data_IF_515278004242
#
_entry.id   IF_515278004242
#
_cell.length_a   1.000
_cell.length_b   1.000
_cell.length_c   1.000
_cell.angle_alpha   90.00
_cell.angle_beta   90.00
_cell.angle_gamma   90.00
#
_symmetry.space_group_name_H-M   'P 1'
#
loop_
_entity.id
_entity.type
_entity.pdbx_description
1 polymer ?
#
# COMPACT_ATOMS: atom_id res chain seq x y z
N UNK A 1 24.42 10.13 18.80
CA UNK A 1 24.02 9.22 18.00
C UNK A 1 24.13 7.38 17.65
N UNK A 2 25.79 7.47 18.24
CA UNK A 2 26.03 6.08 17.85
C UNK A 2 25.80 5.16 19.14
N UNK A 3 25.84 5.91 20.41
CA UNK A 3 25.45 4.98 21.50
C UNK A 3 24.16 4.96 21.48
N UNK A 4 23.05 6.20 21.46
CA UNK A 4 22.02 5.39 20.91
C UNK A 4 20.86 3.99 20.17
N UNK A 5 21.67 4.23 19.55
CA UNK A 5 21.61 3.31 18.20
C UNK A 5 21.81 1.72 18.53
N UNK A 6 23.23 1.61 19.41
CA UNK A 6 23.60 0.68 20.01
C UNK A 6 22.80 0.15 21.18
N UNK A 7 22.21 1.00 21.87
CA UNK A 7 21.43 0.88 23.04
C UNK A 7 19.55 -0.17 22.52
N UNK A 8 19.42 0.72 21.16
CA UNK A 8 17.96 0.18 21.01
C UNK A 8 18.07 -1.04 20.02
N UNK A 9 19.48 -1.37 19.58
CA UNK A 9 19.61 -2.34 19.23
C UNK A 9 19.94 -3.65 19.63
N UNK A 10 20.50 -3.39 21.60
CA UNK A 10 21.17 -4.55 22.31
C UNK A 10 19.80 -4.59 22.86
N UNK A 11 18.87 -3.60 23.48
CA UNK A 11 17.53 -3.86 24.06
C UNK A 11 16.87 -4.58 23.30
N UNK A 12 16.54 -3.92 21.68
CA UNK A 12 15.73 -5.37 20.53
C UNK A 12 16.24 -6.57 20.58
N UNK A 13 17.10 -6.49 20.79
CA UNK A 13 17.26 -8.52 20.90
C UNK A 13 17.09 -9.09 22.11
N UNK A 14 17.05 -8.70 23.31
CA UNK A 14 16.63 -9.03 24.31
C UNK A 14 15.15 -9.73 24.51
N UNK A 15 14.06 -9.04 23.20
CA UNK A 15 13.08 -9.51 23.50
C UNK A 15 12.14 -9.35 21.93
N UNK A 16 13.57 -9.78 20.69
CA UNK A 16 12.98 -10.38 19.56
C UNK A 16 13.02 -12.01 19.88
N UNK A 17 13.26 -13.14 19.97
CA UNK A 17 12.20 -14.10 20.29
C UNK A 17 10.87 -14.12 20.72
N UNK A 18 10.65 -13.20 21.88
CA UNK A 18 9.56 -12.69 22.17
C UNK A 18 8.20 -11.66 21.42
N UNK A 19 8.78 -11.46 20.43
CA UNK A 19 8.50 -10.34 19.55
C UNK A 19 6.47 -10.36 19.36
N UNK A 20 6.06 -11.69 19.50
CA UNK A 20 4.46 -11.88 19.78
C UNK A 20 3.92 -11.35 20.73
N UNK A 21 4.60 -11.74 21.85
CA UNK A 21 4.05 -11.60 23.39
C UNK A 21 4.07 -10.15 23.83
N UNK A 22 5.61 -10.07 23.33
CA UNK A 22 5.47 -7.73 23.64
C UNK A 22 4.28 -7.31 23.10
N UNK A 23 4.31 -7.44 21.86
CA UNK A 23 2.49 -6.74 20.86
C UNK A 23 1.55 -7.30 21.43
N UNK A 24 1.37 -8.85 21.73
CA UNK A 24 0.33 -8.59 23.01
C UNK A 24 -0.01 -8.13 23.92
N UNK A 25 0.92 -8.49 25.06
CA UNK A 25 1.16 -7.47 26.08
C UNK A 25 1.13 -5.53 25.95
N UNK A 26 1.82 -5.15 24.96
CA UNK A 26 1.84 -3.91 24.61
C UNK A 26 0.15 -3.37 24.42
N UNK A 27 -0.60 -4.11 23.95
CA UNK A 27 -2.20 -3.85 23.62
C UNK A 27 -2.76 -4.28 24.75
N UNK A 28 -2.75 -4.91 25.77
CA UNK A 28 -3.25 -5.13 26.82
C UNK A 28 -3.08 -4.05 27.72
N UNK A 29 -1.75 -3.66 27.78
CA UNK A 29 -1.77 -2.58 28.76
C UNK A 29 -2.12 -1.24 28.47
N UNK A 30 -2.34 -0.70 27.35
CA UNK A 30 -2.88 0.34 26.69
C UNK A 30 -4.55 -0.03 27.05
N UNK A 31 -4.99 -0.93 26.93
CA UNK A 31 -6.70 -1.09 26.84
C UNK A 31 -6.76 -1.43 28.56
N UNK A 32 -6.11 -1.96 29.06
CA UNK A 32 -6.29 -1.52 30.92
C UNK A 32 -6.31 -0.41 31.57
N UNK A 33 -4.75 0.48 30.88
CA UNK A 33 -4.75 1.83 31.49
C UNK A 33 -5.62 3.11 31.02
N UNK A 34 -6.53 2.43 29.70
CA UNK A 34 -7.16 3.37 29.02
C UNK A 34 -7.71 2.84 28.15
N UNK A 35 -9.48 2.35 28.37
CA UNK A 35 -10.23 1.28 28.20
C UNK A 35 -10.97 1.83 27.15
N UNK A 36 -11.03 3.41 26.87
CA UNK A 36 -12.05 4.13 25.31
C UNK A 36 -10.79 3.92 24.54
N UNK A 37 -9.21 3.96 24.17
CA UNK A 37 -8.54 3.76 23.21
C UNK A 37 -8.70 2.65 22.43
N UNK A 38 -9.67 1.40 22.97
CA UNK A 38 -10.19 0.52 21.88
C UNK A 38 -11.00 0.76 20.76
N UNK A 39 -11.63 1.98 21.11
CA UNK A 39 -12.36 2.10 20.02
C UNK A 39 -11.54 2.61 19.02
N UNK A 40 -10.25 3.12 18.54
CA UNK A 40 -9.67 3.58 17.77
C UNK A 40 -8.69 2.22 17.06
N UNK A 41 -9.10 1.32 17.29
CA UNK A 41 -8.80 -0.06 16.96
C UNK A 41 -9.63 -0.97 16.84
N UNK A 42 -9.12 -2.14 14.77
CA UNK A 42 -10.09 -2.76 14.52
C UNK A 42 -10.95 -4.04 15.61
N UNK A 43 -11.49 -4.60 15.26
CA UNK A 43 -12.15 -5.66 15.82
C UNK A 43 -11.02 -6.74 16.24
N UNK A 44 -10.57 -7.13 14.62
CA UNK A 44 -9.47 -8.15 14.67
C UNK A 44 -8.26 -7.38 15.00
N UNK A 45 -7.28 -7.72 15.50
CA UNK A 45 -6.22 -7.39 15.92
C UNK A 45 -4.43 -7.96 15.77
N UNK A 46 -4.95 -9.60 14.82
CA UNK A 46 -3.72 -9.78 14.17
C UNK A 46 -2.86 -9.26 13.14
N UNK A 47 -3.57 -8.93 12.52
CA UNK A 47 -2.56 -7.97 11.33
C UNK A 47 -2.06 -6.91 12.19
N UNK A 48 -2.62 -6.00 12.71
CA UNK A 48 -2.01 -4.96 13.41
C UNK A 48 -1.06 -5.30 14.64
N UNK A 49 -1.00 -6.47 15.08
CA UNK A 49 0.14 -6.69 15.95
C UNK A 49 1.21 -6.97 14.92
N UNK A 50 1.40 -7.55 14.61
CA UNK A 50 2.40 -7.95 13.44
C UNK A 50 2.72 -6.40 12.52
N UNK A 51 2.06 -5.40 12.00
CA UNK A 51 2.46 -4.01 11.50
C UNK A 51 3.36 -3.51 12.33
N UNK A 52 3.10 -3.02 14.07
CA UNK A 52 3.53 -2.70 15.03
C UNK A 52 5.22 -3.06 15.17
N UNK A 53 4.82 -4.46 14.92
CA UNK A 53 6.84 -5.39 15.28
C UNK A 53 7.40 -4.74 14.07
N UNK A 54 6.57 -4.89 12.43
CA UNK A 54 7.45 -4.06 11.76
C UNK A 54 7.78 -2.63 11.49
N UNK A 55 7.12 -1.83 12.37
CA UNK A 55 7.30 -0.18 12.45
C UNK A 55 8.84 -0.37 12.91
N UNK A 56 8.00 -0.85 14.34
CA UNK A 56 9.68 -0.60 15.17
C UNK A 56 10.73 -1.28 14.22
N UNK A 57 11.02 -2.51 14.42
CA UNK A 57 11.97 -3.09 13.45
C UNK A 57 12.82 -1.93 12.51
N UNK A 58 11.73 -1.23 11.67
CA UNK A 58 12.01 -0.50 10.55
C UNK A 58 12.93 0.82 11.34
N UNK A 59 11.81 1.31 12.40
CA UNK A 59 12.50 2.31 12.86
C UNK A 59 13.78 2.12 13.40
N UNK A 60 14.03 1.03 14.08
CA UNK A 60 15.57 0.70 14.33
C UNK A 60 16.69 0.44 13.09
N UNK A 61 15.79 -0.09 12.25
CA UNK A 61 17.14 -0.43 11.14
C UNK A 61 17.19 1.23 10.20
N UNK A 62 16.59 1.86 10.04
CA UNK A 62 16.24 3.13 9.56
C UNK A 62 17.64 3.93 10.43
N UNK A 63 17.77 4.06 11.13
CA UNK A 63 18.31 5.37 11.88
C UNK A 63 20.02 5.87 10.96
N UNK A 64 20.36 4.75 9.93
CA UNK A 64 21.30 5.46 9.05
C UNK A 64 20.96 6.65 8.08
N UNK A 65 19.68 6.60 7.68
CA UNK A 65 19.28 7.92 7.32
C UNK A 65 18.33 8.80 7.74
N UNK A 66 18.80 9.95 7.86
CA UNK A 66 18.01 11.46 9.06
C UNK A 66 16.69 11.70 8.33
N UNK A 67 17.02 11.92 6.81
CA UNK A 67 16.68 12.94 5.92
C UNK A 67 15.11 11.95 5.63
N UNK A 68 15.70 11.05 4.93
CA UNK A 68 14.18 9.68 4.73
C UNK A 68 13.60 9.42 5.94
N UNK A 69 13.93 9.27 6.84
CA UNK A 69 13.25 8.94 8.07
C UNK A 69 12.47 10.23 8.54
N UNK A 70 13.03 11.09 8.84
CA UNK A 70 11.31 12.40 8.97
C UNK A 70 10.75 12.51 8.23
N UNK A 71 10.75 12.66 6.51
CA UNK A 71 9.56 12.26 5.33
C UNK A 71 8.85 11.21 5.45
N UNK A 72 9.31 10.10 5.96
CA UNK A 72 8.51 8.90 6.49
C UNK A 72 7.70 9.17 7.81
N UNK A 73 8.69 9.71 8.61
CA UNK A 73 7.66 9.98 9.81
C UNK A 73 6.47 11.03 10.17
N UNK A 74 7.00 12.06 9.25
CA UNK A 74 5.58 13.12 8.89
C UNK A 74 4.74 12.43 8.21
N UNK A 75 5.05 12.07 7.16
CA UNK A 75 4.19 11.10 6.32
C UNK A 75 3.20 9.79 7.03
N UNK A 76 3.51 9.39 7.93
CA UNK A 76 2.64 8.67 9.06
C UNK A 76 2.28 9.43 9.85
N UNK A 77 2.40 10.46 10.57
CA UNK A 77 1.71 10.90 11.47
C UNK A 77 0.41 11.92 10.59
N UNK A 78 0.89 12.28 9.21
CA UNK A 78 -0.49 12.57 8.46
C UNK A 78 -1.51 11.20 8.00
N UNK A 79 -1.07 10.33 7.73
CA UNK A 79 -1.87 8.80 7.92
C UNK A 79 -2.60 8.75 9.02
N UNK A 80 -2.10 8.90 10.24
CA UNK A 80 -2.70 8.83 11.51
C UNK A 80 -3.90 9.71 11.68
N UNK A 81 -4.06 10.44 10.89
CA UNK A 81 -5.12 11.45 11.11
C UNK A 81 -6.43 10.50 11.02
N UNK A 82 -6.54 9.99 10.27
CA UNK A 82 -7.87 8.70 10.09
C UNK A 82 -8.51 7.88 10.84
N UNK A 83 -7.59 7.78 12.04
CA UNK A 83 -7.47 7.32 13.03
C UNK A 83 -8.11 8.07 14.23
N UNK A 84 -8.13 9.46 14.34
CA UNK A 84 -8.36 10.80 15.20
C UNK A 84 -7.64 9.90 16.41
N UNK A 85 -6.42 10.44 16.28
CA UNK A 85 -5.52 10.15 17.13
C UNK A 85 -5.54 11.40 17.58
N UNK A 86 -4.85 11.48 19.14
CA UNK A 86 -4.43 13.35 19.84
C UNK A 86 -3.16 12.68 20.32
N UNK A 87 -2.36 13.99 20.41
CA UNK A 87 -0.97 14.25 21.14
C UNK A 87 -1.03 13.62 22.51
N UNK A 88 -2.27 13.07 23.16
CA UNK A 88 -2.28 12.47 24.51
C UNK A 88 -2.16 10.95 24.61
N UNK A 89 -2.24 10.61 23.53
CA UNK A 89 -2.58 9.07 22.84
C UNK A 89 -1.36 8.48 22.72
N UNK A 90 -0.09 9.74 22.13
CA UNK A 90 1.15 9.33 21.86
C UNK A 90 2.25 8.85 23.11
N UNK A 91 1.82 9.50 24.63
CA UNK A 91 2.18 9.50 25.53
C UNK A 91 1.74 7.81 26.34
N UNK A 92 0.61 7.63 25.80
CA UNK A 92 0.27 6.37 26.67
C UNK A 92 0.87 5.53 25.71
N UNK A 93 0.73 5.14 24.68
CA UNK A 93 1.53 4.29 23.18
C UNK A 93 3.61 4.24 23.88
N UNK A 94 3.59 5.03 23.93
CA UNK A 94 5.04 5.03 24.37
C UNK A 94 5.65 4.36 25.82
N UNK A 95 4.51 4.69 26.85
CA UNK A 95 4.82 3.76 28.18
C UNK A 95 4.23 2.94 28.04
N UNK A 96 3.34 2.33 27.52
CA UNK A 96 2.77 0.94 27.21
C UNK A 96 4.38 0.09 26.00
N UNK A 97 4.46 0.60 25.43
CA UNK A 97 5.80 -0.20 24.21
C UNK A 97 7.16 -0.21 25.24
N UNK A 98 7.39 0.80 26.18
CA UNK A 98 8.44 0.94 26.73
C UNK A 98 8.60 -0.39 28.15
N UNK A 99 7.35 -0.48 28.56
CA UNK A 99 6.65 -1.51 29.98
C UNK A 99 6.45 -2.69 29.24
N UNK A 100 6.15 -3.29 27.99
CA UNK A 100 6.04 -4.51 27.30
C UNK A 100 7.57 -4.64 27.12
N UNK A 101 8.73 -4.05 26.35
CA UNK A 101 9.97 -4.50 26.70
C UNK A 101 10.58 -4.93 27.87
N UNK A 102 10.36 -3.80 28.61
CA UNK A 102 10.98 -4.10 30.25
C UNK A 102 10.25 -5.79 30.73
N UNK A 103 8.94 -5.95 30.49
CA UNK A 103 8.57 -6.79 31.28
C UNK A 103 9.01 -8.29 30.65
N UNK A 104 9.38 -8.51 29.08
CA UNK A 104 9.88 -9.48 28.10
C UNK A 104 11.23 -9.46 28.55
N UNK A 105 12.19 -8.37 28.67
CA UNK A 105 13.75 -8.26 28.98
C UNK A 105 14.45 -8.82 30.61
N UNK A 106 13.18 -8.47 31.09
CA UNK A 106 13.14 -8.77 32.81
C UNK A 106 14.24 -8.25 33.80
N UNK A 107 15.46 -9.37 34.06
CA UNK A 107 16.67 -8.41 34.86
C UNK A 107 17.74 -7.85 34.13
N UNK A 108 17.73 -8.25 32.80
CA UNK A 108 18.71 -7.83 31.50
C UNK A 108 18.12 -6.33 31.13
N UNK A 109 17.06 -5.68 31.40
CA UNK A 109 16.41 -4.45 31.13
C UNK A 109 17.19 -3.44 32.27
N UNK A 110 18.03 -2.59 31.42
CA UNK A 110 18.95 -1.83 32.35
C UNK A 110 18.18 -0.15 32.34
N UNK A 111 18.41 0.88 33.44
CA UNK A 111 17.83 1.78 32.92
C UNK A 111 18.25 2.89 31.61
N UNK A 112 19.13 2.43 31.70
CA UNK A 112 19.73 3.29 30.10
C UNK A 112 19.00 2.71 29.18
N UNK A 113 18.37 2.09 29.25
CA UNK A 113 17.15 1.14 27.93
C UNK A 113 16.04 2.03 27.93
N UNK A 114 15.42 2.27 29.30
CA UNK A 114 14.40 2.90 29.48
C UNK A 114 14.21 4.87 29.06
N UNK A 115 15.13 5.24 29.27
CA UNK A 115 16.31 6.25 29.09
C UNK A 115 15.73 6.42 27.10
N UNK A 116 16.99 5.34 26.45
CA UNK A 116 16.91 5.34 25.29
C UNK A 116 15.68 5.32 24.29
N UNK A 117 14.75 4.21 24.62
CA UNK A 117 13.64 4.14 24.24
C UNK A 117 12.60 5.40 24.37
N UNK A 118 13.03 6.15 25.37
CA UNK A 118 12.06 7.32 25.93
C UNK A 118 12.35 8.38 24.69
N UNK A 119 13.25 8.58 24.68
CA UNK A 119 14.10 9.91 23.69
C UNK A 119 13.76 9.44 22.16
N UNK A 120 14.23 7.72 21.51
CA UNK A 120 13.60 7.58 20.28
C UNK A 120 11.97 7.65 20.12
N UNK A 121 11.32 7.56 20.90
CA UNK A 121 9.75 7.98 21.04
C UNK A 121 9.50 8.92 20.92
N UNK A 122 10.00 9.88 21.61
CA UNK A 122 9.87 11.52 21.75
C UNK A 122 10.25 11.67 20.72
N UNK A 123 11.15 11.69 20.11
CA UNK A 123 11.67 12.23 18.59
C UNK A 123 10.54 11.59 17.30
N UNK A 124 9.65 9.89 17.46
CA UNK A 124 9.03 9.39 16.76
C UNK A 124 7.72 10.55 16.53
N UNK A 125 7.44 10.75 18.08
CA UNK A 125 6.20 11.35 18.06
C UNK A 125 6.11 12.45 17.71
N UNK A 126 7.20 13.44 17.91
CA UNK A 126 7.39 14.77 18.16
C UNK A 126 7.04 14.90 15.91
N UNK A 127 7.87 14.27 15.31
CA UNK A 127 7.96 14.08 14.07
C UNK A 127 6.44 13.48 13.16
N UNK A 128 5.42 12.88 13.79
CA UNK A 128 4.41 12.67 13.72
C UNK A 128 3.20 13.52 13.87
N UNK A 129 3.55 14.09 14.97
CA UNK A 129 2.90 15.66 15.69
C UNK A 129 2.94 16.14 13.96
N UNK A 130 4.24 16.70 14.13
CA UNK A 130 4.26 18.17 13.33
C UNK A 130 3.78 17.46 11.84
N UNK A 131 3.77 16.41 11.45
CA UNK A 131 3.57 15.98 10.21
C UNK A 131 1.76 16.00 10.14
N UNK A 132 1.01 15.61 11.07
CA UNK A 132 -0.11 15.58 11.23
C UNK A 132 -0.48 17.03 11.26
N UNK A 133 -0.34 18.42 11.88
CA UNK A 133 -0.25 19.40 12.49
C UNK A 133 -0.41 20.23 11.00
N UNK A 134 0.66 19.78 10.39
CA UNK A 134 0.81 20.32 8.96
C UNK A 134 0.37 20.41 7.93
N UNK A 135 -0.68 19.33 7.32
CA UNK A 135 -1.51 18.68 6.60
C UNK A 135 -3.01 19.73 7.06
N UNK A 136 -3.28 20.27 5.84
CA UNK A 136 -4.81 21.11 5.80
C UNK A 136 -5.74 20.52 5.11
N UNK A 137 -5.31 19.33 4.91
CA UNK A 137 -6.38 18.22 4.79
C UNK A 137 -7.32 17.60 5.58
N UNK A 138 -8.69 17.50 5.54
CA UNK A 138 -9.59 16.57 6.13
C UNK A 138 -8.12 15.03 6.60
N UNK A 139 -9.06 14.27 7.91
CA UNK A 139 -8.32 13.16 7.64
C UNK A 139 -8.87 12.18 6.78
N UNK A 140 -9.92 12.08 6.40
CA UNK A 140 -10.41 11.49 5.49
C UNK A 140 -11.02 12.13 4.56
N UNK A 141 -12.31 10.85 3.32
CA UNK A 141 -13.18 11.74 2.43
C UNK A 141 -13.88 10.68 2.73
N UNK A 142 -15.69 11.42 2.79
CA UNK A 142 -16.25 10.32 2.51
C UNK A 142 -16.48 10.52 1.28
N UNK A 143 -17.29 9.15 0.82
CA UNK A 143 -17.33 8.86 -0.22
C UNK A 143 -18.38 7.85 -0.64
N UNK A 144 -19.39 8.51 -1.56
CA UNK A 144 -20.39 7.56 -2.11
C UNK A 144 -20.20 6.42 -3.07
N UNK A 145 -20.77 5.91 -2.96
CA UNK A 145 -20.76 4.13 -4.19
C UNK A 145 -21.69 4.69 -5.26
N UNK A 146 -21.27 5.01 -6.25
CA UNK A 146 -22.32 5.28 -7.30
C UNK A 146 -22.28 4.27 -8.39
N UNK A 147 -21.58 3.48 -8.49
CA UNK A 147 -21.55 2.15 -9.44
C UNK A 147 -20.52 1.02 -8.71
N UNK A 148 -21.31 -0.88 -9.00
CA UNK A 148 -21.03 -1.58 -8.80
C UNK A 148 -21.19 -2.54 -9.56
N UNK A 149 -20.01 -2.96 -9.82
CA UNK A 149 -20.32 -3.97 -11.36
C UNK A 149 -19.01 -5.54 -11.13
N UNK A 150 -20.00 -6.46 -10.81
CA UNK A 150 -19.12 -8.14 -10.62
C UNK A 150 -18.17 -8.36 -12.39
N UNK A 151 -17.24 -8.53 -12.26
CA UNK A 151 -16.27 -8.65 -13.33
C UNK A 151 -15.79 -9.87 -12.85
N UNK A 152 -16.49 -11.43 -13.27
CA UNK A 152 -16.01 -12.59 -13.03
C UNK A 152 -16.78 -12.97 -11.38
N UNK A 153 -16.50 -13.87 -10.81
CA UNK A 153 -16.62 -14.40 -9.16
C UNK A 153 -16.21 -13.82 -8.33
N UNK A 154 -15.29 -13.49 -8.33
CA UNK A 154 -14.09 -12.93 -6.77
C UNK A 154 -13.83 -11.52 -6.97
N UNK A 155 -14.08 -10.94 -8.22
CA UNK A 155 -13.73 -9.73 -8.24
C UNK A 155 -14.97 -8.45 -8.96
N UNK A 156 -14.45 -7.70 -8.12
CA UNK A 156 -15.48 -6.61 -8.57
C UNK A 156 -14.80 -4.95 -8.84
N UNK A 157 -15.53 -4.53 -9.60
CA UNK A 157 -15.34 -2.88 -10.03
C UNK A 157 -16.44 -1.60 -9.36
N UNK A 158 -15.85 -0.95 -8.48
CA UNK A 158 -17.09 0.24 -7.84
C UNK A 158 -16.39 1.83 -8.00
N UNK A 159 -17.49 2.50 -8.35
CA UNK A 159 -16.86 3.91 -8.07
C UNK A 159 -17.46 4.39 -6.92
N UNK A 160 -17.00 5.44 -6.07
CA UNK A 160 -16.60 6.05 -5.72
C UNK A 160 -17.14 7.43 -5.91
N UNK A 161 -18.10 8.52 -5.78
CA UNK A 161 -17.88 10.26 -5.92
C UNK A 161 -17.56 11.04 -4.04
N UNK A 162 -16.47 11.59 -4.22
CA UNK A 162 -16.13 11.97 -2.64
C UNK A 162 -16.92 13.29 -2.66
N UNK A 163 -17.84 13.32 -1.50
CA UNK A 163 -18.25 14.49 -1.05
C UNK A 163 -17.41 15.99 -1.16
N UNK A 164 -16.10 15.35 -1.10
CA UNK A 164 -15.35 16.87 -1.48
C UNK A 164 -13.80 16.65 -1.75
N UNK A 165 -13.66 17.79 -2.89
CA UNK A 165 -12.57 17.35 -3.59
C UNK A 165 -11.59 16.55 -3.19
N UNK A 166 -11.04 15.39 -3.62
CA UNK A 166 -10.10 14.45 -3.75
C UNK A 166 -9.07 14.71 -4.45
N UNK A 167 -7.58 15.47 -4.29
CA UNK A 167 -6.73 15.31 -5.28
C UNK A 167 -6.12 14.54 -5.18
N UNK A 168 -5.83 13.44 -6.02
CA UNK A 168 -4.46 12.40 -6.50
C UNK A 168 -3.93 12.73 -7.63
N UNK A 169 -2.61 11.81 -8.13
CA UNK A 169 -2.09 11.00 -9.25
C UNK A 169 -2.52 10.18 -9.47
N UNK A 170 -2.33 10.06 -10.85
CA UNK A 170 -2.72 8.62 -11.54
C UNK A 170 -1.05 7.08 -10.94
N UNK A 171 -1.23 6.52 -10.54
CA UNK A 171 -0.36 5.13 -9.85
C UNK A 171 -0.40 5.29 -8.30
N UNK A 172 -1.04 6.75 -7.68
CA UNK A 172 -1.08 6.00 -6.52
C UNK A 172 -1.87 5.07 -5.79
N UNK A 173 -2.31 4.87 -4.29
CA UNK A 173 -2.96 4.49 -3.46
C UNK A 173 -3.55 5.29 -2.65
N UNK A 174 -4.70 4.64 -1.95
CA UNK A 174 -5.82 5.46 -1.29
C UNK A 174 -5.54 4.01 -0.29
N UNK A 175 -5.92 4.96 1.34
CA UNK A 175 -6.73 3.54 2.47
C UNK A 175 -8.35 3.90 2.59
N UNK A 176 -8.60 2.73 1.84
CA UNK A 176 -10.38 2.62 1.96
C UNK A 176 -10.97 2.04 3.42
N UNK A 177 -11.89 2.41 4.12
CA UNK A 177 -12.54 1.52 4.82
C UNK A 177 -13.91 2.04 4.23
N UNK A 178 -14.62 0.99 4.72
CA UNK A 178 -16.26 0.97 5.16
C UNK A 178 -16.45 0.22 6.47
N UNK A 179 -17.25 1.29 6.89
CA UNK A 179 -17.55 1.45 8.39
C UNK A 179 -19.12 0.29 8.40
N UNK A 180 -20.06 0.43 7.13
CA UNK A 180 -20.79 -0.64 7.19
C UNK A 180 -20.70 -1.81 7.43
N UNK A 181 -18.89 -2.47 7.41
CA UNK A 181 -18.76 -4.14 6.67
C UNK A 181 -17.59 -3.99 8.24
N UNK A 182 -16.87 -3.48 8.57
CA UNK A 182 -15.81 -3.61 9.41
C UNK A 182 -15.42 -2.29 9.58
N UNK A 183 -15.41 -1.52 10.30
CA UNK A 183 -15.29 -0.27 11.19
C UNK A 183 -13.48 -0.36 11.79
N UNK A 184 -12.98 0.57 11.23
CA UNK A 184 -11.19 1.50 11.93
C UNK A 184 -10.87 -0.09 10.92
N UNK A 185 -11.27 -0.80 10.06
CA UNK A 185 -10.16 -1.63 9.11
C UNK A 185 -10.10 -1.20 7.99
N UNK A 186 -9.01 -0.28 7.78
CA UNK A 186 -8.20 0.34 6.73
C UNK A 186 -7.43 -0.66 5.47
N UNK A 187 -8.02 -0.95 4.46
CA UNK A 187 -7.09 -1.44 3.36
C UNK A 187 -6.87 -0.78 1.98
N UNK A 188 -5.89 -0.47 1.26
CA UNK A 188 -4.80 -0.18 0.68
C UNK A 188 -5.73 -0.02 -0.93
N UNK A 189 -6.13 0.52 -1.87
CA UNK A 189 -6.40 0.42 -2.80
C UNK A 189 -6.08 1.42 -4.13
N UNK A 190 -5.30 0.94 -4.85
CA UNK A 190 -5.56 1.98 -6.04
C UNK A 190 -6.17 2.58 -7.21
N UNK A 191 -6.93 3.88 -7.12
CA UNK A 191 -7.69 4.44 -8.36
C UNK A 191 -7.18 3.69 -10.02
N UNK A 192 -8.25 3.23 -10.40
CA UNK A 192 -8.20 2.41 -11.65
C UNK A 192 -8.21 3.88 -12.91
N UNK A 193 -8.63 4.65 -12.51
CA UNK A 193 -8.78 5.66 -13.16
C UNK A 193 -7.53 6.81 -12.93
N UNK A 194 -7.50 7.79 -14.25
CA UNK A 194 -6.40 9.38 -13.96
C UNK A 194 -7.62 9.85 -12.96
N UNK A 195 -6.94 11.39 -12.28
CA UNK A 195 -7.97 12.19 -11.44
C UNK A 195 -8.90 12.93 -12.75
N UNK A 196 -9.89 12.56 -12.72
CA UNK A 196 -11.33 13.20 -13.30
C UNK A 196 -12.49 14.60 -12.93
N UNK A 197 -12.56 15.27 -13.44
CA UNK A 197 -13.54 16.44 -13.13
C UNK A 197 -14.21 16.40 -12.90
N UNK A 198 -15.16 15.06 -12.78
CA UNK A 198 -16.03 15.08 -12.04
C UNK A 198 -15.84 13.90 -10.51
N UNK A 199 -14.54 14.27 -10.03
CA UNK A 199 -14.01 13.62 -8.91
C UNK A 199 -14.33 12.27 -8.77
N UNK A 200 -14.58 11.68 -9.54
CA UNK A 200 -15.02 10.33 -9.26
C UNK A 200 -13.42 9.17 -9.59
N UNK A 201 -13.88 7.70 -8.43
CA UNK A 201 -12.75 7.11 -8.40
C UNK A 201 -13.05 5.72 -8.47
N UNK A 202 -12.68 4.94 -9.68
CA UNK A 202 -12.90 3.45 -9.84
C UNK A 202 -11.86 2.26 -9.15
N UNK A 203 -12.34 1.84 -8.28
CA UNK A 203 -11.52 0.89 -7.44
C UNK A 203 -11.71 -0.44 -8.11
N UNK A 204 -10.89 -1.47 -8.19
CA UNK A 204 -10.49 -2.71 -8.06
C UNK A 204 -10.55 -3.95 -7.43
N UNK A 205 -11.35 -4.61 -6.90
CA UNK A 205 -11.26 -5.39 -5.49
C UNK A 205 -11.38 -6.82 -5.92
N UNK A 206 -10.11 -7.73 -5.64
CA UNK A 206 -10.47 -9.02 -5.77
C UNK A 206 -10.45 -9.36 -4.21
N UNK A 207 -11.72 -10.43 -3.68
CA UNK A 207 -11.98 -11.16 -2.81
C UNK A 207 -10.95 -11.96 -2.27
N UNK A 208 -10.29 -11.82 -1.31
CA UNK A 208 -9.48 -13.13 -0.45
C UNK A 208 -10.02 -14.27 0.52
N UNK A 209 -10.16 -14.90 -0.92
CA UNK A 209 -10.31 -16.20 0.79
C UNK A 209 -11.56 -15.75 1.55
N UNK A 210 -11.33 -15.76 2.84
CA UNK A 210 -12.49 -15.57 3.90
C UNK A 210 -12.13 -13.96 4.60
N UNK A 211 -11.23 -12.93 3.28
CA UNK A 211 -11.12 -11.39 3.60
C UNK A 211 -12.22 -10.54 4.27
N UNK A 212 -12.23 -10.16 5.43
CA UNK A 212 -13.28 -9.89 5.83
C UNK A 212 -14.11 -8.31 4.73
N UNK A 213 -12.97 -7.09 4.67
CA UNK A 213 -13.34 -6.17 3.56
C UNK A 213 -13.38 -6.55 2.29
N UNK A 214 -12.09 -7.25 1.85
CA UNK A 214 -12.18 -7.16 0.15
C UNK A 214 -13.54 -7.89 0.12
N UNK A 215 -13.75 -9.30 0.27
CA UNK A 215 -15.39 -10.26 0.67
C UNK A 215 -16.48 -9.21 0.62
N UNK A 216 -16.65 -8.29 1.40
CA UNK A 216 -17.56 -7.50 1.41
C UNK A 216 -17.87 -6.27 0.22
N UNK A 217 -16.78 -5.72 0.02
CA UNK A 217 -16.25 -5.11 -0.80
C UNK A 217 -17.09 -5.56 -2.64
N UNK A 218 -16.92 -7.03 -2.55
CA UNK A 218 -17.24 -7.84 -4.03
C UNK A 218 -18.65 -8.16 -3.40
N UNK A 219 -19.26 -8.51 -2.84
CA UNK A 219 -20.61 -9.24 -2.70
C UNK A 219 -20.98 -8.69 -1.99
N UNK A 220 -21.31 -7.70 -1.30
CA UNK A 220 -22.46 -6.78 -0.39
C UNK A 220 -22.22 -4.97 -0.66
N UNK A 221 -20.96 -5.10 -1.28
CA UNK A 221 -21.48 -3.38 -1.30
C UNK A 221 -22.36 -2.72 -2.00
N UNK A 222 -23.04 -2.04 -2.10
CA UNK A 222 -24.39 -1.42 -2.58
C UNK A 222 -24.18 -0.08 -3.09
N UNK A 223 -24.88 0.42 -4.54
CA UNK A 223 -25.28 1.85 -4.71
C UNK A 223 -25.72 2.70 -3.13
N UNK A 224 -25.34 3.61 -3.41
CA UNK A 224 -25.60 4.32 -2.29
C UNK A 224 -24.71 4.42 -0.94
N UNK A 225 -23.91 3.40 -0.70
CA UNK A 225 -22.83 2.89 0.45
C UNK A 225 -22.07 3.89 0.47
N UNK A 226 -21.84 4.40 1.85
CA UNK A 226 -20.41 5.49 1.92
C UNK A 226 -19.04 4.70 2.87
N UNK A 227 -18.67 4.94 1.85
CA UNK A 227 -17.32 4.53 2.26
C UNK A 227 -16.12 5.66 2.93
N UNK A 228 -15.05 5.32 3.78
CA UNK A 228 -13.82 6.50 3.73
C UNK A 228 -12.60 6.32 3.05
N UNK A 229 -11.94 7.65 2.41
CA UNK A 229 -10.67 7.35 1.81
C UNK A 229 -9.53 8.27 2.69
N UNK A 230 -8.58 7.56 2.85
CA UNK A 230 -7.79 8.73 3.16
C UNK A 230 -7.11 9.37 2.54
N UNK A 231 -6.21 10.11 2.83
CA UNK A 231 -5.08 10.42 1.55
C UNK A 231 -4.33 9.81 0.84
N UNK A 232 -4.08 10.44 0.04
CA UNK A 232 -3.43 9.86 -1.05
C UNK A 232 -1.91 9.38 -1.12
N UNK A 233 -1.28 8.35 -1.25
CA UNK A 233 0.08 7.65 -0.78
C UNK A 233 0.55 7.29 -2.40
N UNK A 234 1.72 6.74 -2.08
CA UNK A 234 2.68 6.22 -2.73
C UNK A 234 3.22 7.59 -3.90
N UNK A 235 4.36 6.49 -4.71
CA UNK A 235 5.30 7.64 -5.73
C UNK A 235 5.15 6.75 -7.43
N UNK A 236 4.18 5.67 -7.68
CA UNK A 236 4.20 5.29 -8.90
C UNK A 236 3.88 5.87 -9.41
N UNK A 237 4.31 7.53 -9.62
CA UNK A 237 3.96 8.53 -10.87
C UNK A 237 4.21 8.23 -12.07
N UNK A 238 4.05 8.69 -13.23
CA UNK A 238 4.65 9.23 -14.44
C UNK A 238 5.39 10.29 -14.25
N UNK A 239 6.42 10.57 -14.81
CA UNK A 239 7.20 11.42 -15.05
C UNK A 239 7.09 12.30 -16.42
N UNK A 240 6.17 13.26 -16.62
CA UNK A 240 5.71 13.94 -17.88
C UNK A 240 7.05 14.47 -18.52
N UNK A 241 8.12 14.63 -18.58
CA UNK A 241 9.25 15.21 -19.19
C UNK A 241 9.82 14.11 -19.96
N UNK A 242 9.70 12.50 -19.18
CA UNK A 242 10.33 11.21 -19.91
C UNK A 242 10.20 11.26 -21.27
N UNK A 243 10.68 10.99 -22.33
CA UNK A 243 10.67 10.53 -23.56
C UNK A 243 11.09 9.38 -23.61
N UNK A 244 11.27 8.17 -23.02
CA UNK A 244 11.26 7.39 -22.84
C UNK A 244 10.12 6.16 -22.85
N UNK A 245 10.25 5.16 -24.11
CA UNK A 245 9.03 4.11 -23.98
C UNK A 245 9.14 3.63 -22.04
N UNK A 246 7.51 3.38 -22.36
CA UNK A 246 6.88 2.84 -20.83
C UNK A 246 6.74 1.11 -20.92
N UNK A 247 6.79 0.54 -20.15
CA UNK A 247 6.33 -1.44 -19.88
C UNK A 247 6.04 -1.41 -18.43
N UNK A 248 4.75 -1.55 -18.51
CA UNK A 248 3.68 -2.23 -17.43
C UNK A 248 3.58 -3.30 -17.34
N UNK A 249 3.87 -3.81 -16.20
CA UNK A 249 3.85 -5.05 -16.01
C UNK A 249 2.76 -5.02 -14.59
N UNK A 250 1.23 -5.50 -15.33
CA UNK A 250 0.27 -6.12 -13.92
C UNK A 250 0.08 -7.51 -13.92
N UNK A 251 -0.64 -7.69 -12.46
CA UNK A 251 -1.19 -9.02 -12.21
C UNK A 251 -2.16 -8.94 -11.47
N UNK A 252 -3.15 -9.70 -11.57
CA UNK A 252 -4.59 -9.62 -11.00
C UNK A 252 -5.26 -8.43 -11.37
N UNK A 253 -5.74 -7.76 -9.77
CA UNK A 253 -5.88 -6.54 -9.40
C UNK A 253 -4.75 -5.54 -9.47
N UNK A 254 -3.61 -5.68 -9.69
CA UNK A 254 -2.57 -4.61 -9.97
C UNK A 254 -2.52 -4.26 -11.61
N UNK A 255 -3.52 -4.60 -11.71
CA UNK A 255 -4.21 -3.68 -13.26
C UNK A 255 -4.70 -2.23 -13.13
N UNK A 256 -5.40 -2.15 -11.60
CA UNK A 256 -6.25 -0.74 -11.70
C UNK A 256 -4.94 0.49 -11.18
N UNK A 257 -3.55 0.36 -10.72
CA UNK A 257 -2.63 1.09 -10.91
C UNK A 257 -2.26 1.70 -12.57
N UNK A 258 -2.12 0.86 -12.98
CA UNK A 258 -1.65 0.43 -14.53
C UNK A 258 -2.76 1.38 -15.38
N UNK A 259 -4.36 1.42 -14.98
CA UNK A 259 -5.46 1.53 -16.12
C UNK A 259 -5.23 2.94 -15.21
N UNK A 260 -5.15 3.81 -14.68
CA UNK A 260 -4.90 5.03 -14.02
C UNK A 260 -3.54 5.49 -14.68
N UNK A 261 -2.21 4.90 -14.74
CA UNK A 261 -1.08 5.81 -15.70
C UNK A 261 -1.62 5.69 -17.05
N UNK A 262 -2.09 4.29 -17.58
CA UNK A 262 -2.27 4.45 -19.13
C UNK A 262 -3.69 5.53 -19.64
N UNK A 263 -4.71 5.67 -18.77
CA UNK A 263 -5.53 6.87 -18.93
C UNK A 263 -5.14 8.20 -18.86
N UNK A 264 -3.75 8.52 -17.82
CA UNK A 264 -3.08 9.92 -17.74
C UNK A 264 -2.28 10.03 -19.09
N UNK A 265 -1.71 8.84 -19.29
CA UNK A 265 -1.22 9.27 -20.92
C UNK A 265 -1.97 9.43 -22.26
N UNK A 266 -3.27 9.02 -21.97
CA UNK A 266 -4.19 9.45 -23.23
C UNK A 266 -4.14 10.90 -23.65
N UNK A 267 -4.00 11.18 -22.55
CA UNK A 267 -4.08 12.98 -22.37
C UNK A 267 -3.17 13.83 -22.94
N UNK A 268 -2.13 13.06 -22.91
CA UNK A 268 -0.47 13.98 -23.39
C UNK A 268 0.42 13.51 -24.40
N UNK A 269 0.15 11.98 -23.83
CA UNK A 269 0.95 11.07 -24.99
C UNK A 269 1.35 11.35 -26.48
N UNK A 270 2.26 11.56 -26.93
CA UNK A 270 2.14 11.22 -28.45
C UNK A 270 3.46 10.95 -29.17
N UNK A 271 4.41 10.33 -28.39
CA UNK A 271 5.52 9.93 -28.77
C UNK A 271 5.97 8.65 -28.25
N UNK A 272 5.79 8.32 -27.00
CA UNK A 272 5.75 7.34 -26.37
C UNK A 272 5.10 5.80 -26.55
N UNK A 273 6.26 4.47 -26.93
CA UNK A 273 5.80 3.38 -26.99
C UNK A 273 5.32 3.09 -25.60
N UNK A 274 4.31 2.11 -25.82
CA UNK A 274 3.87 1.90 -24.21
C UNK A 274 3.72 0.52 -24.45
N UNK A 275 3.94 -0.40 -23.51
CA UNK A 275 3.63 -2.37 -23.31
C UNK A 275 3.37 -2.28 -21.98
N UNK A 276 2.24 -3.01 -21.95
CA UNK A 276 1.24 -3.57 -21.13
C UNK A 276 1.31 -4.91 -20.96
N UNK A 277 2.02 -5.49 -20.00
CA UNK A 277 2.44 -6.89 -19.98
C UNK A 277 0.89 -7.45 -18.62
N UNK A 278 -0.21 -7.94 -18.74
CA UNK A 278 -0.77 -8.65 -17.80
C UNK A 278 -0.80 -10.06 -17.88
N UNK A 279 -0.75 -10.51 -16.68
CA UNK A 279 -0.42 -11.61 -16.37
C UNK A 279 -1.87 -12.07 -15.28
N UNK A 280 -2.23 -13.50 -15.49
CA UNK A 280 -3.05 -14.06 -14.22
C UNK A 280 -2.83 -15.44 -14.35
N UNK A 281 -3.60 -16.17 -13.71
CA UNK A 281 -3.63 -18.21 -13.13
C UNK A 281 -4.41 -18.59 -14.81
N UNK A 282 -5.75 -17.75 -14.39
CA UNK A 282 -6.19 -18.31 -15.86
C UNK A 282 -7.15 -16.99 -16.40
N UNK A 283 -7.59 -17.88 -17.91
CA UNK A 283 -7.70 -16.68 -18.65
C UNK A 283 -9.41 -15.75 -18.24
N UNK A 284 -9.94 -16.55 -17.33
CA UNK A 284 -11.24 -15.67 -16.16
C UNK A 284 -10.98 -14.53 -15.54
N UNK A 285 -9.16 -14.75 -14.92
CA UNK A 285 -9.22 -14.27 -14.36
C UNK A 285 -8.41 -12.50 -14.66
N UNK A 286 -8.04 -12.37 -16.43
CA UNK A 286 -8.09 -11.19 -16.79
C UNK A 286 -9.07 -10.53 -17.06
N UNK A 287 -9.80 -10.44 -16.10
CA UNK A 287 -11.00 -9.73 -16.32
C UNK A 287 -11.67 -8.42 -16.49
N UNK A 288 -10.73 -7.68 -17.01
CA UNK A 288 -10.60 -6.36 -17.50
C UNK A 288 -10.20 -6.29 -18.88
N UNK A 289 -10.06 -7.08 -19.91
CA UNK A 289 -9.49 -7.56 -20.78
C UNK A 289 -9.78 -6.64 -22.19
N UNK A 290 -11.16 -7.33 -21.86
CA UNK A 290 -11.66 -5.87 -22.73
C UNK A 290 -11.90 -4.58 -22.88
N UNK A 291 -11.75 -4.27 -21.99
CA UNK A 291 -11.37 -2.33 -21.66
C UNK A 291 -9.95 -2.30 -22.46
N UNK A 292 -8.83 -2.60 -21.57
CA UNK A 292 -7.56 -2.60 -22.37
C UNK A 292 -7.50 -2.82 -23.45
N UNK A 293 -7.85 -4.05 -24.32
CA UNK A 293 -8.24 -3.83 -25.86
C UNK A 293 -8.29 -2.68 -26.72
N UNK A 294 -9.82 -2.26 -25.69
CA UNK A 294 -10.64 -1.11 -26.69
C UNK A 294 -9.59 0.14 -26.39
N UNK A 295 -8.55 0.25 -25.30
CA UNK A 295 -7.91 1.14 -24.99
C UNK A 295 -6.34 0.91 -26.11
N UNK A 296 -6.04 -0.13 -26.10
CA UNK A 296 -5.08 -0.47 -27.43
C UNK A 296 -5.64 -0.59 -28.58
N UNK A 297 -6.77 -0.38 -29.17
CA UNK A 297 -7.27 -0.29 -30.34
C UNK A 297 -7.54 1.26 -30.96
N UNK A 298 -7.53 1.98 -29.42
CA UNK A 298 -7.87 3.89 -29.90
C UNK A 298 -6.48 4.38 -30.13
N UNK A 299 -5.69 3.62 -29.55
CA UNK A 299 -4.34 4.16 -29.15
C UNK A 299 -3.03 3.66 -29.97
N UNK A 300 -2.63 3.55 -31.18
CA UNK A 300 -1.97 3.24 -31.62
C UNK A 300 0.07 2.76 -31.20
N UNK A 301 -0.17 3.90 -30.44
CA UNK A 301 1.67 3.64 -29.48
C UNK A 301 1.19 2.84 -27.96
N UNK A 302 -0.29 2.18 -27.60
CA UNK A 302 -0.26 0.87 -26.84
C UNK A 302 -0.33 -0.26 -27.00
N UNK A 303 0.17 -1.12 -27.11
CA UNK A 303 0.65 -2.81 -26.64
C UNK A 303 0.32 -3.10 -25.84
N UNK A 304 -0.51 -4.39 -26.15
CA UNK A 304 -1.11 -5.25 -24.61
C UNK A 304 -0.38 -6.49 -24.98
N UNK A 305 0.08 -7.33 -23.97
CA UNK A 305 0.63 -8.77 -24.20
C UNK A 305 -0.39 -9.54 -22.48
N UNK A 306 -0.44 -10.22 -23.29
CA UNK A 306 -1.50 -11.29 -21.69
C UNK A 306 -0.84 -12.88 -21.75
N UNK A 307 -0.87 -12.84 -20.71
CA UNK A 307 0.05 -14.49 -19.87
C UNK A 307 -0.88 -15.18 -18.91
N UNK A 308 -1.22 -16.18 -19.25
CA UNK A 308 -1.89 -17.20 -18.46
C UNK A 308 -0.48 -18.87 -17.71
N UNK A 309 -0.54 -18.33 -16.96
CA UNK A 309 0.41 -19.89 -16.18
C UNK A 309 -0.32 -20.81 -16.07
N UNK A 310 -1.88 -20.96 -15.80
CA UNK A 310 -2.17 -22.34 -15.58
C UNK A 310 -3.40 -22.46 -16.24
N UNK A 311 -3.79 -22.31 -17.31
CA UNK A 311 -4.61 -22.26 -18.65
C UNK A 311 -3.88 -22.47 -19.99
N UNK A 312 -3.20 -23.96 -20.24
CA UNK A 312 -3.29 -24.61 -21.41
C UNK A 312 -3.64 -23.60 -23.07
N UNK A 313 -4.97 -23.86 -22.39
CA UNK A 313 -5.64 -23.34 -24.02
C UNK A 313 -6.07 -21.93 -24.03
N UNK A 314 -5.26 -21.25 -23.05
CA UNK A 314 -5.06 -19.21 -23.77
C UNK A 314 -4.31 -19.59 -24.72
N UNK A 315 -5.08 -19.06 -25.92
CA UNK A 315 -4.35 -18.42 -27.20
C UNK A 315 -3.41 -17.37 -26.76
N UNK A 316 -2.90 -16.66 -26.00
CA UNK A 316 -1.75 -16.03 -25.76
C UNK A 316 -0.64 -16.12 -25.03
N UNK A 317 0.33 -15.57 -24.31
CA UNK A 317 1.55 -15.84 -23.75
C UNK A 317 1.26 -16.89 -22.75
N UNK A 318 2.13 -17.90 -22.38
CA UNK A 318 2.11 -19.28 -21.62
C UNK A 318 3.02 -18.77 -20.56
N UNK A 319 2.49 -18.89 -19.51
CA UNK A 319 3.91 -19.04 -17.94
C UNK A 319 3.29 -17.75 -17.17
N UNK A 320 4.70 -17.87 -15.98
CA UNK A 320 4.79 -16.07 -15.45
C UNK A 320 4.67 -15.33 -16.21
N UNK A 321 4.21 -14.09 -15.78
CA UNK A 321 4.51 -12.99 -16.67
C UNK A 321 6.02 -11.98 -16.57
N UNK A 322 6.54 -12.46 -15.30
CA UNK A 322 7.92 -12.22 -15.50
C UNK A 322 8.89 -12.42 -16.09
N UNK A 323 8.70 -14.11 -16.47
CA UNK A 323 9.18 -14.73 -17.64
C UNK A 323 8.76 -14.06 -19.06
N UNK A 324 7.88 -13.69 -19.27
CA UNK A 324 6.89 -13.14 -20.60
C UNK A 324 7.74 -12.08 -20.76
N UNK A 325 7.96 -11.12 -19.79
CA UNK A 325 8.38 -9.74 -20.14
C UNK A 325 10.16 -10.31 -20.61
N UNK A 326 10.25 -11.03 -19.60
CA UNK A 326 12.54 -11.47 -20.22
C UNK A 326 12.53 -12.12 -21.87
N UNK A 327 11.71 -12.42 -22.38
CA UNK A 327 11.42 -13.08 -23.72
C UNK A 327 11.35 -11.93 -24.70
N UNK A 328 10.60 -10.64 -24.53
CA UNK A 328 10.72 -9.11 -25.40
C UNK A 328 11.27 -7.95 -25.63
N UNK A 329 12.09 -8.52 -24.43
CA UNK A 329 13.37 -7.44 -24.64
C UNK A 329 13.95 -6.88 -25.66
N UNK A 330 14.96 -5.70 -26.16
CA UNK A 330 15.70 -5.54 -24.92
C UNK A 330 15.25 -3.88 -24.00
N UNK A 331 15.38 -3.96 -22.48
CA UNK A 331 14.24 -3.45 -21.66
C UNK A 331 15.30 -1.92 -21.35
N UNK A 332 16.71 -1.51 -21.41
CA UNK A 332 17.13 -1.10 -20.64
C UNK A 332 17.25 0.48 -20.79
N UNK A 333 16.41 0.96 -22.34
CA UNK A 333 15.76 2.10 -22.31
C UNK A 333 14.18 2.44 -21.74
N UNK A 334 13.79 1.48 -20.99
CA UNK A 334 12.34 1.75 -21.00
C UNK A 334 12.35 2.12 -19.04
N UNK A 335 11.60 3.37 -19.14
CA UNK A 335 10.65 3.22 -17.32
C UNK A 335 9.37 2.11 -17.51
N UNK A 336 9.73 1.44 -16.15
CA UNK A 336 8.84 0.32 -15.39
C UNK A 336 7.96 0.38 -14.46
N UNK A 337 6.82 -0.09 -14.69
CA UNK A 337 5.64 -0.33 -13.88
C UNK A 337 5.13 -1.07 -13.13
N UNK A 338 5.21 -1.45 -12.35
CA UNK A 338 5.39 -3.12 -11.72
C UNK A 338 4.35 -2.95 -10.92
N UNK A 339 3.09 -3.65 -10.96
CA UNK A 339 1.88 -3.86 -9.38
C UNK A 339 0.93 -4.99 -9.85
N UNK A 340 0.98 -6.34 -8.56
CA UNK A 340 0.53 -6.87 -8.16
C UNK A 340 0.39 -7.71 -6.91
N UNK A 341 0.85 -9.55 -6.90
CA UNK A 341 0.76 -9.71 -5.96
C UNK A 341 1.89 -9.99 -5.39
N UNK A 342 2.93 -10.24 -4.23
CA UNK A 342 4.27 -9.83 -3.90
C UNK A 342 5.38 -10.82 -4.50
N UNK A 343 4.66 -12.15 -4.44
CA UNK A 343 5.64 -12.76 -5.39
C UNK A 343 5.52 -12.55 -6.78
N UNK A 344 4.64 -12.21 -7.52
CA UNK A 344 4.93 -11.75 -8.49
C UNK A 344 5.56 -10.24 -9.07
N UNK A 345 5.65 -9.26 -8.25
CA UNK A 345 6.55 -7.96 -8.49
C UNK A 345 7.71 -8.02 -7.82
N UNK A 346 8.05 -9.12 -6.73
CA UNK A 346 9.41 -9.69 -7.07
C UNK A 346 10.20 -10.43 -7.78
N UNK A 347 9.34 -11.70 -8.64
CA UNK A 347 9.83 -12.29 -9.67
C UNK A 347 10.22 -11.25 -10.19
N UNK A 348 9.53 -10.61 -11.15
CA UNK A 348 9.52 -9.45 -11.97
C UNK A 348 10.39 -8.63 -11.82
N UNK A 349 10.73 -7.91 -10.46
CA UNK A 349 12.29 -6.98 -10.00
C UNK A 349 13.56 -8.29 -10.29
N UNK A 350 13.22 -9.26 -10.37
CA UNK A 350 14.36 -10.57 -10.19
C UNK A 350 14.70 -10.17 -11.94
N UNK A 351 13.72 -10.41 -12.43
CA UNK A 351 14.26 -10.59 -13.70
C UNK A 351 14.27 -9.47 -14.78
N UNK A 352 14.44 -8.23 -14.49
CA UNK A 352 14.61 -6.82 -14.63
C UNK A 352 15.82 -6.78 -14.34
N UNK A 353 16.33 -7.01 -12.79
CA UNK A 353 17.75 -7.23 -12.20
C UNK A 353 18.86 -7.91 -13.55
N UNK A 354 18.42 -9.24 -14.14
CA UNK A 354 18.89 -9.77 -14.70
C UNK A 354 19.50 -9.41 -16.18
N UNK A 355 18.32 -8.77 -16.85
CA UNK A 355 18.06 -7.94 -17.87
C UNK A 355 19.14 -6.45 -18.01
N UNK A 356 19.61 -6.51 -16.27
CA UNK A 356 20.29 -4.77 -16.02
C UNK A 356 19.55 -4.11 -16.57
N UNK A 357 18.05 -3.74 -16.24
CA UNK A 357 16.73 -2.72 -16.37
C UNK A 357 17.82 -1.40 -15.17
N UNK A 358 17.86 0.02 -15.17
CA UNK A 358 18.22 0.56 -13.92
C UNK A 358 17.32 0.38 -13.20
N UNK A 359 17.45 0.38 -11.75
CA UNK A 359 16.77 0.20 -10.56
C UNK A 359 16.09 1.52 -10.29
N UNK A 360 16.60 2.69 -10.47
CA UNK A 360 15.54 4.30 -10.75
C UNK A 360 14.73 4.47 -11.52
N UNK A 361 14.56 3.48 -13.23
CA UNK A 361 13.76 3.15 -13.97
C UNK A 361 12.45 2.59 -13.27
N UNK A 362 12.66 1.77 -12.35
CA UNK A 362 11.51 1.15 -11.96
C UNK A 362 10.87 0.96 -10.97
N UNK A 363 9.58 1.54 -11.16
CA UNK A 363 8.34 2.12 -10.20
C UNK A 363 7.49 0.91 -9.88
N UNK A 364 7.47 0.06 -8.53
CA UNK A 364 5.70 -0.14 -8.34
C UNK A 364 5.78 -0.48 -7.20
N UNK A 365 4.41 -0.99 -6.64
CA UNK A 365 3.64 -1.10 -5.41
C UNK A 365 4.38 -1.40 -4.32
N UNK A 366 4.34 -1.26 -3.41
CA UNK A 366 4.82 -1.74 -1.56
C UNK A 366 4.08 -2.93 -1.76
N UNK A 367 4.72 -4.13 -1.61
CA UNK A 367 4.29 -5.46 -1.23
C UNK A 367 4.94 -5.48 -0.15
N UNK A 368 4.09 -5.71 0.98
CA UNK A 368 4.21 -6.60 2.36
C UNK A 368 4.42 -7.96 1.77
N UNK A 369 5.80 -8.67 2.67
CA UNK A 369 5.88 -10.37 2.90
C UNK A 369 4.54 -9.92 3.83
N UNK A 370 3.25 -10.32 3.70
CA UNK A 370 2.13 -10.78 4.28
C UNK A 370 2.59 -12.58 4.76
#
# INVERSE_FOLDING_TARGET
MGDLARLLKESWSLVEEHQDKVAGYFYARIFLSHPDLRDLFPVHMDVQRARLLGAIVTAVQTLEDPERFDDYLRGLGRDHRKFHVEPEHYEVVGGALIEAMRHFAGEQWGIEYDQAWADAYAVIASKMLAGAEADTNPPYWYAEVIAHERRGNDIAVFTVMPLQPLEFRAGQYLSLECPRFQPRLWRTYSPANAPRRDNTLEFHVRAIGAGWVSSALVRRLEVGDMVRLAAPMGSMNLDRRSTRDAVFVAGGTGLAPIKSLLEELTRYNRTRWVHVFFGARNRDDLYDLAELNRLAARYPWLSVVTACSDDPTFPGEQGNISDVVGRYGPWKEHDFFVSGSGPMVKATLKTLAELQVPSIRIKYDSFSDA
#
